data_IF_080696732222
#
_entry.id   IF_080696732222
#
_cell.length_a   1.000
_cell.length_b   1.000
_cell.length_c   1.000
_cell.angle_alpha   90.00
_cell.angle_beta   90.00
_cell.angle_gamma   90.00
#
_symmetry.space_group_name_H-M   'P 1'
#
loop_
_entity.id
_entity.type
_entity.pdbx_description
1 polymer ?
#
# COMPACT_ATOMS: atom_id res chain seq x y z
N UNK A 1 -22.82 8.78 -26.63
CA UNK A 1 -20.99 9.08 -26.90
C UNK A 1 -21.03 8.17 -25.21
N UNK A 2 -20.57 6.92 -25.81
CA UNK A 2 -20.00 5.46 -25.04
C UNK A 2 -18.90 6.04 -24.15
N UNK A 3 -19.10 6.38 -22.44
CA UNK A 3 -17.78 6.51 -21.87
C UNK A 3 -16.97 5.45 -21.90
N UNK A 4 -15.71 5.57 -22.25
CA UNK A 4 -14.59 4.55 -22.36
C UNK A 4 -14.43 4.69 -20.57
N UNK A 5 -14.13 3.04 -20.41
CA UNK A 5 -13.76 2.72 -18.91
C UNK A 5 -12.22 3.40 -18.64
N UNK A 6 -12.72 4.11 -17.34
CA UNK A 6 -11.33 4.78 -17.37
C UNK A 6 -9.61 3.72 -16.89
N UNK A 7 -9.11 3.94 -17.21
CA UNK A 7 -7.71 2.99 -16.89
C UNK A 7 -7.74 2.50 -15.51
N UNK A 8 -7.33 1.35 -15.26
CA UNK A 8 -6.49 1.07 -13.66
C UNK A 8 -5.94 2.49 -13.14
N UNK A 9 -4.65 2.81 -13.69
CA UNK A 9 -3.73 3.53 -13.38
C UNK A 9 -4.76 5.45 -13.37
N UNK A 10 -5.60 5.27 -14.42
CA UNK A 10 -6.56 6.39 -14.07
C UNK A 10 -7.54 6.49 -13.15
N UNK A 11 -8.09 5.20 -12.59
CA UNK A 11 -8.82 5.26 -11.68
C UNK A 11 -8.37 4.80 -9.88
N UNK A 12 -7.07 4.52 -10.55
CA UNK A 12 -6.09 4.84 -9.13
C UNK A 12 -5.85 6.19 -8.67
N UNK A 13 -5.21 6.80 -9.53
CA UNK A 13 -5.05 8.54 -9.53
C UNK A 13 -6.08 9.22 -8.97
N UNK A 14 -7.70 8.99 -9.61
CA UNK A 14 -8.21 9.43 -9.08
C UNK A 14 -9.04 9.25 -7.67
N UNK A 15 -8.96 8.22 -6.92
CA UNK A 15 -8.63 7.77 -5.49
C UNK A 15 -7.77 8.03 -4.73
N UNK A 16 -6.08 8.16 -4.94
CA UNK A 16 -5.58 9.16 -4.72
C UNK A 16 -5.81 10.52 -4.46
N UNK A 17 -6.32 11.06 -5.54
CA UNK A 17 -6.69 12.34 -5.50
C UNK A 17 -7.73 12.90 -4.79
N UNK A 18 -9.00 11.74 -4.10
CA UNK A 18 -9.99 12.03 -3.63
C UNK A 18 -9.77 11.82 -1.90
N UNK A 19 -8.63 11.45 -1.30
CA UNK A 19 -7.74 11.55 -0.31
C UNK A 19 -7.15 12.62 0.04
N UNK A 20 -6.78 13.24 -0.83
CA UNK A 20 -6.49 14.66 -0.79
C UNK A 20 -6.89 15.47 0.79
N UNK A 21 -8.55 15.46 0.57
CA UNK A 21 -8.79 16.60 2.29
C UNK A 21 -8.12 15.46 3.54
N UNK A 22 -8.53 14.23 3.18
CA UNK A 22 -8.26 13.45 4.65
C UNK A 22 -6.75 13.68 5.17
N UNK A 23 -6.11 13.48 4.36
CA UNK A 23 -4.91 13.59 3.78
C UNK A 23 -4.28 14.93 4.72
N UNK A 24 -4.78 15.77 3.95
CA UNK A 24 -4.30 17.53 5.05
C UNK A 24 -4.92 17.22 6.77
N UNK A 25 -6.31 16.23 6.77
CA UNK A 25 -6.41 17.02 7.88
C UNK A 25 -5.48 15.55 8.89
N UNK A 26 -4.42 15.24 8.34
CA UNK A 26 -4.15 14.26 9.17
C UNK A 26 -2.78 15.08 10.01
N UNK A 27 -1.74 14.47 11.29
CA UNK A 27 -0.88 15.15 11.64
C UNK A 27 0.54 14.67 10.57
N UNK A 28 1.15 15.33 10.63
CA UNK A 28 2.32 15.48 9.91
C UNK A 28 3.77 13.69 9.60
N UNK A 29 3.55 13.10 10.45
CA UNK A 29 3.60 11.64 10.65
C UNK A 29 3.15 11.19 9.74
N UNK A 30 1.44 11.17 10.17
CA UNK A 30 0.53 10.21 9.38
C UNK A 30 0.54 10.77 8.03
N UNK A 31 0.53 11.70 7.84
CA UNK A 31 0.55 12.40 5.92
C UNK A 31 1.63 11.83 5.34
N UNK A 32 3.08 11.21 6.36
CA UNK A 32 4.11 10.47 5.17
C UNK A 32 4.21 9.15 5.20
N UNK A 33 3.11 8.55 6.74
CA UNK A 33 2.81 6.64 6.48
C UNK A 33 1.89 6.78 5.29
N UNK A 34 0.86 8.01 5.05
CA UNK A 34 -0.16 7.53 4.52
C UNK A 34 0.85 7.83 2.68
N UNK A 35 0.96 8.75 2.71
CA UNK A 35 2.20 8.84 0.87
C UNK A 35 2.59 7.24 0.89
N UNK A 36 3.78 7.04 1.94
CA UNK A 36 4.45 5.76 1.56
C UNK A 36 3.35 4.37 1.35
N UNK A 37 2.56 4.67 2.22
CA UNK A 37 1.26 3.41 2.04
C UNK A 37 0.32 3.53 0.22
N UNK A 38 0.22 4.71 0.23
CA UNK A 38 0.24 5.08 -1.67
C UNK A 38 1.02 4.49 -2.26
N UNK A 39 2.00 5.16 -2.11
CA UNK A 39 2.91 4.49 -3.13
C UNK A 39 3.54 3.07 -3.37
N UNK A 40 3.33 2.14 -2.37
CA UNK A 40 3.35 0.97 -2.11
C UNK A 40 2.67 0.34 -2.97
N UNK A 41 1.23 0.77 -2.94
CA UNK A 41 -0.16 0.20 -3.47
C UNK A 41 0.14 0.07 -5.23
N UNK A 42 1.04 1.15 -5.47
CA UNK A 42 1.48 1.34 -6.77
C UNK A 42 1.99 -0.15 -7.45
N UNK A 43 2.56 -0.58 -6.81
CA UNK A 43 3.56 -1.89 -7.20
C UNK A 43 2.67 -3.04 -7.82
N UNK A 44 1.32 -3.05 -7.26
CA UNK A 44 0.44 -4.00 -7.46
C UNK A 44 -0.48 -3.57 -8.91
N UNK A 45 -0.13 -2.47 -9.50
CA UNK A 45 -1.44 -2.03 -10.46
C UNK A 45 -1.93 -2.98 -11.89
N UNK A 46 -0.83 -3.94 -11.91
CA UNK A 46 -0.77 -5.00 -12.76
C UNK A 46 -1.93 -6.08 -12.30
N UNK A 47 -1.36 -6.31 -11.35
CA UNK A 47 -2.19 -7.31 -10.60
C UNK A 47 -3.53 -6.98 -10.45
N UNK A 48 -4.43 -5.85 -10.18
CA UNK A 48 -5.33 -5.35 -9.84
C UNK A 48 -6.24 -5.21 -10.87
N UNK A 49 -5.60 -5.58 -12.42
CA UNK A 49 -6.61 -5.91 -13.37
C UNK A 49 -7.00 -7.22 -13.27
N UNK A 50 -6.99 -8.13 -12.59
CA UNK A 50 -7.52 -9.31 -12.34
C UNK A 50 -8.70 -9.16 -10.77
N UNK A 51 -8.77 -8.02 -10.37
CA UNK A 51 -9.74 -8.06 -9.49
C UNK A 51 -10.76 -7.15 -9.75
N UNK A 52 -11.15 -7.64 -10.80
CA UNK A 52 -12.38 -6.39 -11.58
C UNK A 52 -14.06 -6.60 -10.57
N UNK A 53 -13.63 -7.13 -10.16
CA UNK A 53 -14.88 -7.70 -9.57
C UNK A 53 -15.23 -6.17 -7.99
N UNK A 54 -13.91 -5.85 -7.60
CA UNK A 54 -13.76 -5.10 -6.41
C UNK A 54 -13.64 -3.56 -7.20
N UNK A 55 -13.86 -2.77 -5.79
CA UNK A 55 -13.83 -1.20 -6.28
C UNK A 55 -12.42 -0.96 -6.35
N UNK A 56 -12.07 -0.37 -7.32
CA UNK A 56 -10.69 0.68 -7.30
C UNK A 56 -9.76 0.85 -6.18
N UNK A 57 -10.49 1.35 -5.08
CA UNK A 57 -10.23 1.59 -3.37
C UNK A 57 -9.86 0.23 -2.96
N UNK A 58 -10.66 -0.49 -2.81
CA UNK A 58 -10.59 -1.91 -2.10
C UNK A 58 -9.35 -2.28 -2.81
N UNK A 59 -8.99 -2.72 -3.76
CA UNK A 59 -7.87 -3.53 -4.87
C UNK A 59 -6.65 -2.27 -4.14
N UNK A 60 -6.70 -1.07 -3.81
CA UNK A 60 -6.00 0.11 -3.19
C UNK A 60 -5.41 -0.42 -1.78
N UNK A 61 -6.48 -0.59 -1.43
CA UNK A 61 -6.45 -1.16 0.17
C UNK A 61 -5.72 -2.62 0.07
N UNK A 62 -5.98 -3.88 -0.15
CA UNK A 62 -5.52 -4.59 -0.10
C UNK A 62 -3.93 -4.85 -0.36
N UNK A 63 -3.68 -3.75 -1.82
CA UNK A 63 -2.43 -3.61 -2.17
C UNK A 63 -1.50 -2.91 -1.22
N UNK A 64 -2.62 -2.02 -0.69
CA UNK A 64 -1.32 -1.34 0.58
C UNK A 64 -1.27 -2.44 2.00
N UNK A 65 -2.06 -3.07 2.05
CA UNK A 65 -2.12 -4.66 3.15
C UNK A 65 -1.43 -5.82 2.98
N UNK A 66 -1.21 -6.14 1.87
CA UNK A 66 -0.24 -6.82 1.70
C UNK A 66 1.71 -6.45 1.39
N UNK A 67 1.94 -5.45 0.91
CA UNK A 67 2.97 -4.62 1.35
C UNK A 67 3.71 -4.27 3.02
N UNK A 68 2.59 -3.81 3.68
CA UNK A 68 2.32 -4.08 5.03
C UNK A 68 2.92 -5.23 5.89
N UNK A 69 2.22 -5.91 5.19
CA UNK A 69 2.43 -7.69 5.87
C UNK A 69 3.78 -7.93 5.39
N UNK A 70 3.92 -7.56 4.38
CA UNK A 70 5.43 -7.71 3.46
C UNK A 70 6.61 -6.99 4.39
N UNK A 71 6.24 -6.31 4.87
CA UNK A 71 6.74 -5.23 5.69
C UNK A 71 7.17 -6.04 7.76
N UNK A 72 6.26 -6.48 7.81
CA UNK A 72 6.05 -7.07 8.96
C UNK A 72 6.65 -8.39 8.99
N UNK A 73 6.45 -9.42 8.28
CA UNK A 73 7.49 -10.44 7.98
C UNK A 73 8.79 -10.33 7.90
N UNK A 74 9.30 -9.39 6.86
CA UNK A 74 10.85 -8.81 6.98
C UNK A 74 11.58 -8.20 8.60
N UNK A 75 10.98 -7.57 8.69
CA UNK A 75 10.96 -7.36 10.35
C UNK A 75 11.34 -8.50 11.52
N UNK A 76 10.23 -9.26 11.48
CA UNK A 76 10.09 -10.67 12.20
C UNK A 76 11.47 -11.00 12.05
N UNK A 77 11.89 -11.80 10.58
CA UNK A 77 13.26 -12.14 10.12
C UNK A 77 14.17 -11.41 10.77
N UNK A 78 14.42 -10.07 10.62
CA UNK A 78 15.43 -9.63 10.93
C UNK A 78 15.38 -9.46 12.37
N UNK A 79 14.31 -9.08 13.29
CA UNK A 79 14.65 -9.88 15.21
C UNK A 79 14.97 -10.96 15.44
N UNK A 80 14.75 -11.92 14.26
CA UNK A 80 15.23 -13.30 14.32
C UNK A 80 16.48 -13.80 14.35
N UNK A 81 16.95 -12.97 13.56
CA UNK A 81 18.61 -13.25 13.02
C UNK A 81 19.38 -12.15 14.32
N UNK A 82 18.80 -11.42 14.82
CA UNK A 82 19.53 -10.50 15.58
C UNK A 82 19.29 -11.07 16.60
N UNK A 83 18.48 -11.55 17.18
CA UNK A 83 18.35 -12.69 18.25
C UNK A 83 19.72 -13.97 18.62
N UNK A 84 19.69 -14.41 17.12
CA UNK A 84 20.27 -15.47 16.79
C UNK A 84 21.97 -15.39 17.40
N UNK A 85 21.94 -13.79 16.83
CA UNK A 85 23.47 -13.65 16.69
C UNK A 85 23.91 -13.41 18.16
N UNK A 86 22.88 -12.63 19.09
CA UNK A 86 22.81 -12.53 20.78
C UNK A 86 23.37 -13.83 21.00
N UNK A 87 22.32 -14.54 21.15
CA UNK A 87 22.53 -16.21 22.11
C UNK A 87 24.10 -16.76 21.24
N UNK A 88 24.48 -16.25 20.49
CA UNK A 88 26.12 -17.43 20.14
C UNK A 88 27.15 -16.04 20.70
N UNK A 89 26.72 -15.16 21.02
CA UNK A 89 27.65 -14.50 21.42
C UNK A 89 28.16 -14.47 23.09
N UNK A 90 27.36 -15.35 23.57
CA UNK A 90 27.61 -15.71 25.37
C UNK A 90 27.71 -17.01 25.05
#
# INVERSE_FOLDING_TARGET
>A
MGRTLPSITQSFLQEQASLARFRRALRREDQRALDDLLASARHHLAASAYASHLLPFEVMLLAMLVEEHKHVLRLRGEMDALRTQLSSRD
#
